data_IF_964234892737
#
_entry.id   IF_964234892737
#
_cell.length_a   1.000
_cell.length_b   1.000
_cell.length_c   1.000
_cell.angle_alpha   90.00
_cell.angle_beta   90.00
_cell.angle_gamma   90.00
#
_symmetry.space_group_name_H-M   'P 1'
#
loop_
_entity.id
_entity.type
_entity.pdbx_description
1 polymer ?
#
# COMPACT_ATOMS: atom_id res chain seq x y z
N UNK A 1 26.20 -40.15 34.17
CA UNK A 1 26.19 -39.71 32.80
C UNK A 1 24.76 -40.32 32.39
N UNK A 2 24.10 -39.85 32.66
CA UNK A 2 22.45 -40.30 32.22
C UNK A 2 21.93 -39.83 30.84
N UNK A 3 21.94 -40.54 30.04
CA UNK A 3 20.84 -40.27 28.71
C UNK A 3 19.35 -40.21 29.41
N UNK A 4 18.41 -38.90 29.00
CA UNK A 4 17.22 -38.93 28.78
C UNK A 4 16.75 -39.26 27.09
N UNK A 5 15.82 -40.23 26.66
CA UNK A 5 15.53 -40.12 25.47
C UNK A 5 14.13 -39.80 25.56
N UNK A 6 14.21 -38.21 24.71
CA UNK A 6 12.66 -37.71 24.31
C UNK A 6 11.87 -38.37 23.45
N UNK A 7 11.17 -38.66 23.81
CA UNK A 7 9.35 -39.09 22.99
C UNK A 7 8.60 -38.13 22.04
N UNK A 8 8.95 -38.00 21.15
CA UNK A 8 8.29 -37.35 20.65
C UNK A 8 6.65 -37.89 19.87
N UNK A 9 5.98 -37.21 20.52
CA UNK A 9 4.54 -37.81 19.99
C UNK A 9 3.87 -36.98 18.83
N UNK A 10 4.37 -37.77 17.98
CA UNK A 10 3.59 -37.47 16.46
C UNK A 10 1.87 -36.68 16.49
N UNK A 11 1.57 -35.90 16.82
CA UNK A 11 -0.28 -35.72 16.42
C UNK A 11 -0.64 -35.73 15.34
N UNK A 12 -1.33 -37.07 14.76
CA UNK A 12 -2.17 -36.67 13.32
C UNK A 12 -2.95 -35.53 13.62
N UNK A 13 -2.66 -34.44 12.40
CA UNK A 13 -3.20 -33.17 12.08
C UNK A 13 -4.42 -34.20 11.31
N UNK A 14 -5.60 -34.24 11.55
CA UNK A 14 -7.08 -34.70 11.31
C UNK A 14 -7.39 -33.11 10.37
N UNK A 15 -6.61 -33.31 8.93
CA UNK A 15 -7.18 -32.37 7.94
C UNK A 15 -8.48 -32.14 7.67
N UNK A 16 -9.61 -30.81 8.26
CA UNK A 16 -10.67 -30.65 7.95
C UNK A 16 -10.83 -30.32 6.49
N UNK A 17 -12.43 -30.81 6.32
CA UNK A 17 -12.35 -30.32 4.79
C UNK A 17 -12.90 -29.19 4.81
N UNK A 18 -12.10 -28.21 4.08
CA UNK A 18 -11.85 -26.64 3.88
C UNK A 18 -13.39 -26.80 2.84
N UNK A 19 -14.50 -26.47 3.53
CA UNK A 19 -15.21 -25.95 2.47
C UNK A 19 -14.86 -24.91 0.93
N UNK A 20 -14.54 -26.11 -0.13
CA UNK A 20 -14.58 -25.12 -1.51
C UNK A 20 -15.23 -24.01 -1.94
N UNK A 21 -15.21 -23.02 -1.07
CA UNK A 21 -15.50 -21.35 -1.93
C UNK A 21 -15.58 -21.71 -3.19
N UNK A 22 -16.55 -21.50 -3.72
CA UNK A 22 -16.62 -21.20 -5.23
C UNK A 22 -15.50 -20.04 -5.73
N UNK A 23 -15.66 -20.38 -6.97
CA UNK A 23 -14.28 -19.55 -7.55
C UNK A 23 -14.87 -17.98 -7.95
N UNK A 24 -15.94 -18.11 -7.93
CA UNK A 24 -16.70 -16.45 -7.94
C UNK A 24 -16.14 -15.89 -6.13
N UNK A 25 -16.50 -16.83 -5.27
CA UNK A 25 -16.49 -16.27 -3.85
C UNK A 25 -15.11 -16.35 -3.54
N UNK A 26 -13.91 -17.00 -4.28
CA UNK A 26 -12.76 -16.40 -3.95
C UNK A 26 -12.11 -15.05 -4.79
N UNK A 27 -12.96 -15.24 -5.57
CA UNK A 27 -12.62 -13.86 -6.19
C UNK A 27 -12.74 -12.71 -5.67
N UNK A 28 -14.71 -12.59 -5.00
CA UNK A 28 -14.56 -11.68 -4.53
C UNK A 28 -14.08 -11.82 -3.15
N UNK A 29 -13.64 -12.24 -2.42
CA UNK A 29 -13.21 -12.64 -1.11
C UNK A 29 -11.15 -11.70 -1.51
N UNK A 30 -10.75 -11.96 -2.59
CA UNK A 30 -9.62 -11.42 -3.19
C UNK A 30 -9.72 -9.89 -3.46
N UNK A 31 -10.79 -9.16 -3.54
CA UNK A 31 -10.60 -8.10 -3.67
C UNK A 31 -11.39 -7.43 -4.86
N UNK A 32 -12.24 -5.82 -5.14
CA UNK A 32 -13.25 -5.37 -5.93
C UNK A 32 -12.68 -5.24 -7.44
N UNK A 33 -11.41 -5.52 -7.43
CA UNK A 33 -10.99 -5.56 -8.83
C UNK A 33 -11.32 -7.09 -9.39
N UNK A 34 -11.44 -7.89 -9.14
CA UNK A 34 -11.24 -9.33 -9.20
C UNK A 34 -13.50 -9.65 -9.43
N UNK A 35 -14.20 -9.14 -8.76
CA UNK A 35 -15.31 -8.66 -8.64
C UNK A 35 -15.77 -8.36 -9.90
N UNK A 36 -15.40 -7.13 -10.28
CA UNK A 36 -15.52 -6.32 -11.03
C UNK A 36 -15.27 -7.01 -12.59
N UNK A 37 -14.61 -7.85 -12.73
CA UNK A 37 -14.07 -9.18 -13.98
C UNK A 37 -16.04 -9.98 -14.05
N UNK A 38 -16.27 -10.25 -13.05
CA UNK A 38 -17.72 -11.30 -13.06
C UNK A 38 -18.98 -10.16 -13.46
N UNK A 39 -19.09 -9.04 -12.65
CA UNK A 39 -20.04 -8.27 -13.69
C UNK A 39 -19.59 -6.42 -13.82
N UNK A 40 -20.79 -5.88 -14.68
CA UNK A 40 -20.40 -4.42 -15.56
C UNK A 40 -20.07 -3.80 -13.71
N UNK A 41 -19.17 -2.99 -13.68
CA UNK A 41 -19.23 -2.35 -12.26
C UNK A 41 -18.76 -1.00 -12.66
N UNK A 42 -18.88 0.35 -11.65
CA UNK A 42 -18.52 2.07 -11.89
C UNK A 42 -17.11 1.45 -11.18
N UNK A 43 -15.94 2.47 -11.71
CA UNK A 43 -15.07 1.98 -10.98
C UNK A 43 -13.99 3.42 -11.06
N UNK A 44 -13.56 4.20 -10.34
CA UNK A 44 -12.80 5.42 -10.02
C UNK A 44 -11.82 4.91 -11.05
N UNK A 45 -11.25 5.31 -11.98
CA UNK A 45 -9.90 5.66 -12.95
C UNK A 45 -9.20 6.77 -12.26
N UNK A 46 -7.85 6.60 -11.93
CA UNK A 46 -7.03 7.97 -11.56
C UNK A 46 -6.00 7.76 -12.77
N UNK A 47 -6.00 8.86 -14.09
CA UNK A 47 -5.21 8.99 -15.37
C UNK A 47 -4.29 9.98 -14.56
N UNK A 48 -3.17 9.64 -14.78
CA UNK A 48 -1.91 10.17 -14.07
C UNK A 48 -0.77 10.36 -15.59
N UNK A 49 -0.33 11.31 -15.98
CA UNK A 49 0.03 12.03 -17.30
C UNK A 49 1.34 12.16 -16.33
N UNK A 50 2.40 11.62 -15.85
CA UNK A 50 3.84 12.14 -15.38
C UNK A 50 4.20 12.74 -16.73
N UNK A 51 5.07 13.74 -16.85
CA UNK A 51 6.13 14.29 -17.61
C UNK A 51 6.92 13.64 -18.06
N UNK A 52 7.62 12.08 -17.29
CA UNK A 52 8.25 11.00 -17.14
C UNK A 52 8.17 10.25 -16.97
N UNK A 53 7.92 8.85 -18.14
CA UNK A 53 7.76 7.70 -17.30
C UNK A 53 6.26 6.98 -18.18
N UNK A 54 5.45 7.64 -19.32
CA UNK A 54 4.36 7.46 -19.90
C UNK A 54 2.25 7.42 -19.33
N UNK A 55 1.95 7.60 -19.93
CA UNK A 55 0.53 7.12 -19.07
C UNK A 55 0.07 6.06 -18.49
N UNK A 56 -0.23 6.07 -17.11
CA UNK A 56 -0.28 5.27 -16.10
C UNK A 56 -1.86 5.77 -15.97
N UNK A 57 -2.92 4.56 -15.75
CA UNK A 57 -4.37 4.44 -15.35
C UNK A 57 -4.53 3.64 -13.64
N UNK A 58 -4.41 4.20 -12.96
CA UNK A 58 -4.71 3.19 -11.64
C UNK A 58 -6.27 3.43 -11.49
N UNK A 59 -6.75 2.49 -11.17
CA UNK A 59 -8.12 1.68 -11.03
C UNK A 59 -8.85 1.47 -9.82
N UNK A 60 -9.88 2.12 -8.92
CA UNK A 60 -10.27 1.97 -7.84
C UNK A 60 -11.51 1.27 -7.86
N UNK A 61 -11.97 -0.28 -7.56
CA UNK A 61 -13.35 -0.83 -7.55
C UNK A 61 -13.50 -0.65 -6.08
N UNK A 62 -15.30 -0.74 -6.15
CA UNK A 62 -15.97 -1.32 -4.83
C UNK A 62 -15.30 -2.38 -4.28
N UNK A 63 -15.15 -2.06 -2.80
CA UNK A 63 -13.91 -2.77 -2.24
C UNK A 63 -12.71 -2.64 -1.86
N UNK A 64 -12.05 -1.45 -2.86
CA UNK A 64 -10.80 -1.06 -2.67
C UNK A 64 -10.93 -0.18 -1.29
N UNK A 65 -9.32 -0.31 -0.49
CA UNK A 65 -8.88 0.48 0.26
C UNK A 65 -8.56 1.98 -0.20
N UNK A 66 -9.11 2.79 -0.96
CA UNK A 66 -8.72 4.03 -1.10
C UNK A 66 -7.95 5.34 -0.09
N UNK A 67 -7.00 5.97 -0.83
CA UNK A 67 -6.14 7.04 0.22
C UNK A 67 -6.56 8.34 -0.38
N UNK A 68 -6.96 9.25 0.40
CA UNK A 68 -7.30 10.68 -0.96
C UNK A 68 -7.12 11.77 0.70
N UNK A 69 -6.91 12.84 -0.44
CA UNK A 69 -7.00 14.26 0.49
C UNK A 69 -8.34 15.06 -0.02
N UNK A 70 -9.39 15.33 0.57
CA UNK A 70 -10.71 15.99 0.31
C UNK A 70 -10.83 16.81 1.32
N UNK A 71 -11.24 18.32 1.19
CA UNK A 71 -11.88 19.62 1.78
C UNK A 71 -10.55 19.52 3.19
N UNK A 72 -9.34 19.68 2.57
CA UNK A 72 -7.79 19.58 3.74
C UNK A 72 -7.20 18.66 4.73
N UNK A 73 -8.64 17.73 4.53
CA UNK A 73 -8.38 16.17 5.17
C UNK A 73 -7.77 14.84 4.94
N UNK A 74 -7.39 13.76 5.10
CA UNK A 74 -6.57 12.44 4.60
C UNK A 74 -7.77 11.92 5.27
N UNK A 75 -8.07 11.02 4.47
CA UNK A 75 -8.95 9.71 4.54
C UNK A 75 -8.27 8.59 4.05
N UNK A 76 -8.46 7.37 4.54
CA UNK A 76 -7.87 6.16 4.18
C UNK A 76 -9.36 4.93 4.62
N UNK A 77 -10.09 5.08 3.42
CA UNK A 77 -11.47 4.42 3.63
C UNK A 77 -11.26 3.36 2.30
N UNK A 78 -12.40 2.61 2.84
CA UNK A 78 -12.75 1.62 1.80
C UNK A 78 -13.86 2.13 1.22
N UNK A 79 -13.91 1.97 -0.23
CA UNK A 79 -14.94 2.46 -1.23
C UNK A 79 -15.96 1.81 -1.68
N UNK A 80 -17.03 2.30 -1.27
CA UNK A 80 -18.35 1.25 -0.72
C UNK A 80 -18.95 1.43 -2.02
N UNK A 81 -19.57 2.39 -3.33
CA UNK A 81 -20.10 2.79 -4.70
C UNK A 81 -19.51 4.03 -4.76
N UNK A 82 -19.50 3.47 -6.29
CA UNK A 82 -18.73 4.85 -7.50
C UNK A 82 -19.90 5.26 -8.10
N UNK A 83 -20.50 6.20 -8.62
CA UNK A 83 -21.66 7.06 -9.21
C UNK A 83 -20.83 7.66 -10.04
N UNK A 84 -21.50 8.28 -11.39
CA UNK A 84 -21.37 8.97 -12.22
C UNK A 84 -19.88 10.45 -11.64
N UNK A 85 -20.41 11.02 -10.70
CA UNK A 85 -19.81 12.40 -10.22
C UNK A 85 -19.32 12.39 -8.66
N UNK A 86 -19.86 11.11 -8.23
CA UNK A 86 -19.55 10.81 -6.73
C UNK A 86 -19.14 9.67 -6.25
N UNK A 87 -18.13 9.10 -5.04
CA UNK A 87 -18.03 8.13 -4.54
C UNK A 87 -18.06 7.81 -3.32
N UNK A 88 -18.54 6.82 -3.00
CA UNK A 88 -18.93 6.70 -1.42
C UNK A 88 -17.99 6.05 -0.67
N UNK A 89 -17.60 6.97 0.38
CA UNK A 89 -16.50 5.66 1.12
C UNK A 89 -17.24 5.31 2.63
N UNK A 90 -17.09 4.02 3.20
CA UNK A 90 -17.17 3.78 4.46
C UNK A 90 -16.64 4.58 5.21
N UNK A 91 -16.85 5.36 6.57
CA UNK A 91 -15.77 5.86 7.67
C UNK A 91 -16.81 5.10 8.90
N UNK A 92 -15.61 4.96 9.78
CA UNK A 92 -15.88 4.42 10.93
C UNK A 92 -16.50 5.42 12.30
N UNK A 93 -17.28 5.63 12.23
CA UNK A 93 -18.22 6.22 13.26
C UNK A 93 -17.77 5.76 14.71
N UNK A 94 -16.65 6.78 15.55
CA UNK A 94 -16.38 6.21 16.85
C UNK A 94 -17.07 6.86 18.21
N UNK A 95 -17.99 6.91 17.78
CA UNK A 95 -19.68 7.47 18.48
C UNK A 95 -20.48 6.27 18.75
N UNK A 96 -21.01 6.07 17.07
CA UNK A 96 -21.82 4.69 17.09
C UNK A 96 -20.91 3.19 16.99
N UNK A 97 -19.93 3.40 16.86
CA UNK A 97 -19.03 2.21 16.54
C UNK A 97 -19.88 1.33 15.49
N UNK A 98 -20.17 2.24 14.44
CA UNK A 98 -21.19 1.73 12.78
C UNK A 98 -19.95 2.54 11.75
N UNK A 99 -19.87 2.06 10.70
CA UNK A 99 -19.52 2.53 9.24
C UNK A 99 -20.57 3.39 8.62
N UNK A 100 -20.54 4.82 8.72
CA UNK A 100 -21.40 5.54 7.95
C UNK A 100 -21.10 5.47 6.25
N UNK A 101 -21.87 5.23 5.00
CA UNK A 101 -21.61 5.85 4.19
C UNK A 101 -21.42 7.55 4.16
N UNK A 102 -20.47 7.99 3.69
CA UNK A 102 -19.85 9.50 3.32
C UNK A 102 -19.69 9.79 1.95
N UNK A 103 -20.56 10.56 1.28
CA UNK A 103 -20.44 10.96 -0.49
C UNK A 103 -19.49 11.40 -0.09
N UNK A 104 -18.67 11.75 -1.49
CA UNK A 104 -17.37 12.86 -1.97
C UNK A 104 -17.49 13.06 -3.46
N UNK A 105 -18.08 14.13 -3.51
CA UNK A 105 -17.45 14.79 -4.90
C UNK A 105 -16.29 14.11 -5.60
N UNK A 106 -16.20 14.20 -6.97
CA UNK A 106 -14.98 13.59 -7.81
C UNK A 106 -14.23 15.49 -7.83
N UNK A 107 -14.86 16.73 -7.53
CA UNK A 107 -14.03 17.79 -7.58
C UNK A 107 -13.60 18.19 -5.97
N UNK A 108 -13.90 17.31 -5.27
CA UNK A 108 -13.75 18.02 -3.96
C UNK A 108 -12.54 17.09 -3.47
N UNK A 109 -11.80 16.43 -4.34
CA UNK A 109 -10.51 15.46 -4.19
C UNK A 109 -9.43 16.15 -4.30
N UNK A 110 -8.70 16.66 -3.64
CA UNK A 110 -7.19 17.36 -4.05
C UNK A 110 -5.72 16.32 -4.27
N UNK A 111 -6.03 15.66 -3.78
CA UNK A 111 -4.72 14.47 -4.13
C UNK A 111 -5.33 12.89 -3.91
N UNK A 112 -4.61 11.63 -4.39
CA UNK A 112 -4.94 10.65 -4.22
C UNK A 112 -3.24 9.87 -4.28
N UNK A 113 -3.61 8.89 -2.97
CA UNK A 113 -2.03 8.38 -2.60
C UNK A 113 -2.34 7.12 -3.04
N UNK A 114 -1.73 6.47 -3.81
CA UNK A 114 -1.41 5.35 -4.35
C UNK A 114 -0.09 4.98 -4.17
N UNK A 115 -0.27 3.57 -4.02
CA UNK A 115 0.98 2.56 -2.90
C UNK A 115 1.72 2.42 -3.94
N UNK A 116 2.82 2.73 -4.24
CA UNK A 116 3.87 2.13 -5.26
C UNK A 116 4.99 1.25 -4.87
N UNK A 117 4.42 0.09 -4.25
CA UNK A 117 5.80 -0.77 -4.13
C UNK A 117 6.49 -1.10 -5.43
N UNK A 118 7.80 -0.53 -5.59
CA UNK A 118 8.37 -1.19 -6.58
C UNK A 118 9.64 -1.97 -5.58
N UNK A 119 10.09 -3.13 -6.00
CA UNK A 119 10.54 -4.26 -4.78
C UNK A 119 11.82 -3.81 -4.82
N UNK A 120 12.33 -3.49 -5.41
CA UNK A 120 13.80 -2.95 -5.41
C UNK A 120 13.97 -1.63 -4.78
N UNK A 121 13.33 -1.15 -5.33
CA UNK A 121 13.65 0.53 -4.76
C UNK A 121 13.41 0.81 -3.20
N UNK A 122 11.66 -0.40 -2.94
CA UNK A 122 10.99 -0.20 -1.76
C UNK A 122 12.27 -0.78 -0.47
N UNK A 123 12.68 -1.95 -0.68
CA UNK A 123 13.84 -2.68 -0.16
C UNK A 123 15.39 -1.92 0.31
N UNK A 124 15.95 -0.86 -1.27
CA UNK A 124 17.10 -0.55 -0.42
C UNK A 124 16.73 1.27 0.18
N UNK A 125 15.14 1.21 -0.13
CA UNK A 125 14.82 2.37 0.90
C UNK A 125 15.11 1.76 2.08
N UNK A 126 15.16 0.66 2.61
CA UNK A 126 14.90 0.20 4.00
C UNK A 126 16.24 -0.27 4.65
N UNK A 127 16.88 -1.09 3.59
CA UNK A 127 18.09 -1.74 3.67
C UNK A 127 19.44 -1.23 3.91
N UNK A 128 19.75 0.35 3.40
CA UNK A 128 20.74 0.97 3.20
C UNK A 128 20.99 1.79 4.34
N UNK A 129 19.95 2.53 5.03
CA UNK A 129 19.82 3.23 6.59
C UNK A 129 20.25 2.14 7.65
N UNK A 130 19.87 1.18 7.22
CA UNK A 130 19.92 -0.50 8.42
C UNK A 130 21.81 -0.44 8.30
N UNK A 131 21.89 -0.58 7.04
CA UNK A 131 23.60 -1.02 6.59
C UNK A 131 24.41 0.18 7.00
N UNK A 132 23.80 1.44 6.41
CA UNK A 132 24.63 2.73 7.34
C UNK A 132 24.91 2.39 8.49
N UNK A 133 23.58 2.40 9.65
CA UNK A 133 24.11 2.34 10.72
C UNK A 133 24.77 1.09 11.51
N UNK A 134 24.40 -0.20 10.57
CA UNK A 134 25.39 -1.03 11.43
C UNK A 134 27.15 -0.74 10.64
N UNK A 135 27.29 -0.44 9.55
CA UNK A 135 28.55 0.33 9.29
C UNK A 135 29.27 1.38 10.09
N UNK A 136 28.24 2.12 10.98
CA UNK A 136 28.94 3.08 12.15
C UNK A 136 29.06 2.76 13.30
N UNK A 137 28.47 1.96 13.60
CA UNK A 137 28.37 0.61 15.15
C UNK A 137 29.69 0.05 14.87
N UNK A 138 29.72 -0.79 13.82
CA UNK A 138 31.11 -1.32 13.75
C UNK A 138 32.08 -1.01 13.67
N UNK A 139 32.02 0.65 13.14
CA UNK A 139 33.11 1.69 13.44
C UNK A 139 33.68 2.39 14.56
N UNK A 140 32.62 2.61 15.64
CA UNK A 140 32.73 2.66 16.82
C UNK A 140 33.02 2.02 17.65
N UNK A 141 32.43 0.46 17.78
CA UNK A 141 33.27 -0.76 18.00
C UNK A 141 34.91 -0.94 17.73
N UNK A 142 35.42 -0.49 16.65
CA UNK A 142 36.58 -1.18 16.25
C UNK A 142 37.53 0.30 16.23
N UNK A 143 37.00 1.56 17.33
CA UNK A 143 37.40 2.74 17.26
C UNK A 143 38.25 3.69 16.04
N UNK A 144 37.98 3.32 14.83
CA UNK A 144 37.70 3.31 13.65
C UNK A 144 36.71 4.92 13.60
N UNK A 145 36.31 5.27 14.50
CA UNK A 145 35.24 6.45 14.06
C UNK A 145 35.39 7.61 13.45
N UNK A 146 37.06 7.98 13.72
CA UNK A 146 37.71 8.87 13.68
C UNK A 146 37.89 9.01 11.95
N UNK A 147 38.10 7.45 11.27
CA UNK A 147 38.21 7.26 9.78
C UNK A 147 37.32 8.50 8.90
N UNK A 148 38.17 9.27 8.46
CA UNK A 148 37.28 10.72 7.38
C UNK A 148 36.59 9.77 6.42
N UNK A 149 36.21 8.47 5.99
CA UNK A 149 35.73 7.68 5.14
C UNK A 149 34.61 7.39 5.88
N UNK A 150 34.59 6.87 7.41
CA UNK A 150 33.02 6.44 7.93
C UNK A 150 32.35 7.22 7.60
N UNK A 151 32.06 8.45 7.94
CA UNK A 151 31.08 9.53 7.92
C UNK A 151 30.53 10.01 6.64
N UNK A 152 31.03 10.00 5.80
CA UNK A 152 30.36 10.25 4.32
C UNK A 152 29.37 9.04 3.41
N UNK A 153 30.16 8.03 3.72
CA UNK A 153 30.10 6.44 3.39
C UNK A 153 28.70 6.28 4.22
N UNK A 154 28.46 6.11 5.47
CA UNK A 154 27.22 5.70 6.12
C UNK A 154 26.18 7.06 6.38
N UNK A 155 26.56 8.49 6.12
CA UNK A 155 26.09 9.67 5.46
C UNK A 155 24.78 9.70 4.45
N UNK A 156 26.15 9.08 3.25
CA UNK A 156 25.25 8.54 1.74
C UNK A 156 24.19 7.54 1.70
N UNK A 157 24.97 6.57 2.81
CA UNK A 157 23.61 5.27 2.54
C UNK A 157 22.41 5.89 3.34
N UNK A 158 22.39 6.74 4.34
CA UNK A 158 21.44 6.66 5.02
C UNK A 158 20.06 8.02 4.09
N UNK A 159 20.78 8.64 3.60
CA UNK A 159 20.56 9.49 2.76
C UNK A 159 19.86 9.07 1.50
N UNK A 160 20.65 8.15 1.37
CA UNK A 160 20.18 7.29 -0.32
C UNK A 160 18.72 6.56 0.36
N UNK A 161 18.91 5.77 1.23
CA UNK A 161 17.48 5.29 1.92
C UNK A 161 16.47 6.12 2.15
N UNK A 162 16.28 7.46 2.89
CA UNK A 162 15.68 8.55 2.35
C UNK A 162 14.70 8.50 1.49
N UNK A 163 15.69 8.93 0.15
CA UNK A 163 15.39 9.73 -1.09
C UNK A 163 14.41 8.20 -1.82
N UNK A 164 14.63 7.15 -1.83
CA UNK A 164 14.38 5.59 -2.36
C UNK A 164 12.88 5.48 -1.49
N UNK A 165 13.09 6.03 -0.34
CA UNK A 165 11.38 5.60 0.82
C UNK A 165 11.19 7.07 0.21
N UNK A 166 11.09 7.53 0.04
CA UNK A 166 10.55 8.86 -0.48
C UNK A 166 9.94 8.88 -2.29
N UNK A 167 10.64 8.27 -2.75
CA UNK A 167 10.03 7.55 -4.23
C UNK A 167 9.62 6.49 -4.73
N UNK A 168 9.31 5.52 -3.35
CA UNK A 168 8.18 4.14 -3.44
C UNK A 168 6.99 4.89 -2.96
N UNK A 169 7.05 6.03 -2.41
CA UNK A 169 5.06 6.49 -2.17
C UNK A 169 4.86 7.78 -2.79
N UNK A 170 4.79 7.58 -4.37
CA UNK A 170 4.74 9.20 -5.31
C UNK A 170 3.46 10.05 -4.47
N UNK A 171 2.95 10.65 -4.44
CA UNK A 171 1.66 11.45 -3.62
C UNK A 171 1.11 12.20 -5.32
N UNK A 172 0.23 11.87 -5.59
CA UNK A 172 -0.41 12.49 -7.06
C UNK A 172 -1.53 13.43 -6.36
N UNK A 173 -0.99 14.76 -7.09
CA UNK A 173 -2.26 16.07 -6.80
C UNK A 173 -2.65 15.79 -8.06
N UNK A 174 -4.55 15.89 -8.17
CA UNK A 174 -5.43 16.46 -8.79
C UNK A 174 -4.97 17.07 -9.43
N UNK A 175 -4.80 17.26 -10.70
CA UNK A 175 -4.79 18.51 -11.54
C UNK A 175 -4.97 18.72 -12.87
N UNK A 176 -3.99 19.63 -14.02
CA UNK A 176 -4.65 18.99 -15.08
C UNK A 176 -4.18 17.77 -16.13
N UNK A 177 -2.82 17.89 -15.08
CA UNK A 177 -2.21 15.81 -15.98
C UNK A 177 -2.93 15.15 -15.21
N UNK A 178 -3.46 15.10 -14.01
CA UNK A 178 -4.13 14.13 -13.05
C UNK A 178 -5.42 14.19 -12.90
N UNK A 179 -5.88 13.43 -13.34
CA UNK A 179 -7.48 13.46 -13.63
C UNK A 179 -8.19 11.85 -13.04
N UNK A 180 -8.81 12.17 -12.33
CA UNK A 180 -9.84 11.57 -11.46
C UNK A 180 -11.30 11.19 -12.79
N UNK A 181 -11.38 10.04 -12.77
CA UNK A 181 -12.54 9.96 -13.47
C UNK A 181 -13.47 8.87 -12.86
N UNK A 182 -14.73 8.42 -13.29
CA UNK A 182 -15.60 7.55 -13.28
C UNK A 182 -15.34 6.48 -14.78
N UNK A 183 -15.18 5.50 -14.80
CA UNK A 183 -15.53 4.52 -15.95
C UNK A 183 -16.09 3.21 -15.82
N UNK A 184 -16.60 2.69 -16.37
CA UNK A 184 -18.03 1.85 -16.48
C UNK A 184 -16.63 0.26 -17.40
N UNK A 185 -16.80 -1.01 -16.56
CA UNK A 185 -16.55 -2.42 -16.81
C UNK A 185 -17.65 -2.92 -18.00
N UNK A 186 -17.17 -2.87 -19.02
CA UNK A 186 -17.96 -3.90 -20.13
C UNK A 186 -18.57 -5.19 -20.29
#
# INVERSE_FOLDING_TARGET
>A
MFWVFGLVALTDSVAQPRDTLTTEQLLERRGGSFAARLRPSRYLALDVNPTLGGFRRYRFFEGDEIRFKARGQKFRETLYEVTDSTFVVLMANEVMNRDEPVAFRLGEVQKIYVDRRIPFITAAGRLLPIAGGVYLLSSVVNNNFRAQSVLPVAGGMAVAGVIFNRLSSPRMRINNNHRLKVLRTY
#
